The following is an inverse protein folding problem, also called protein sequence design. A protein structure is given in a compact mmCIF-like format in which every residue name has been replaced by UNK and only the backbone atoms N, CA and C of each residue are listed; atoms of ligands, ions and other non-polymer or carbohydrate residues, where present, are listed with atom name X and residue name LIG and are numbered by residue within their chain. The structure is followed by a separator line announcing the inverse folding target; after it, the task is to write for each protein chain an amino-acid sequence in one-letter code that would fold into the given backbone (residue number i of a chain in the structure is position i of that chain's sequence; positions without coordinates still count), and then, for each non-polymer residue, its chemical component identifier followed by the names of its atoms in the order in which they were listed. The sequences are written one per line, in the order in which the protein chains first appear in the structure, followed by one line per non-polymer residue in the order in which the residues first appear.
data_IF_708148700786
#
_entry.id   IF_708148700786
#
_cell.length_a   1.000
_cell.length_b   1.000
_cell.length_c   1.000
_cell.angle_alpha   90.00
_cell.angle_beta   90.00
_cell.angle_gamma   90.00
#
_symmetry.space_group_name_H-M   'P 1'
#
loop_
_entity.id
_entity.type
_entity.pdbx_description
1 polymer ?
#
# COMPACT_ATOMS: atom_id res chain seq x y z
N UNK A 1 -32.72 -6.26 3.83
CA UNK A 1 -32.23 -6.02 2.62
C UNK A 1 -31.11 -4.70 2.79
N UNK A 2 -31.77 -4.38 3.76
CA UNK A 2 -30.18 -3.56 4.25
C UNK A 2 -29.66 -4.05 5.32
N UNK A 3 -29.63 -5.13 5.75
CA UNK A 3 -28.63 -6.02 6.51
C UNK A 3 -27.01 -6.18 5.58
N UNK A 4 -27.25 -6.00 4.17
CA UNK A 4 -26.50 -6.26 3.19
C UNK A 4 -25.39 -5.26 2.93
N UNK A 5 -26.32 -4.03 2.90
CA UNK A 5 -25.84 -3.14 2.82
C UNK A 5 -25.15 -2.79 4.12
N UNK A 6 -25.27 -2.64 4.87
CA UNK A 6 -24.46 -2.59 6.41
C UNK A 6 -23.54 -3.34 6.90
N UNK A 7 -23.78 -4.65 6.41
CA UNK A 7 -22.23 -5.28 6.17
C UNK A 7 -21.15 -4.77 5.64
N UNK A 8 -21.58 -4.63 3.86
CA UNK A 8 -20.82 -3.95 2.91
C UNK A 8 -20.55 -2.58 3.90
N UNK A 9 -21.14 -1.52 4.39
CA UNK A 9 -20.19 -0.33 4.90
C UNK A 9 -19.56 -0.64 5.78
N UNK A 10 -19.51 -2.00 7.10
CA UNK A 10 -18.56 -2.11 7.94
C UNK A 10 -17.68 -2.43 7.33
N UNK A 11 -17.47 -3.51 6.38
CA UNK A 11 -16.13 -4.23 5.74
C UNK A 11 -15.56 -2.87 4.98
N UNK A 12 -16.00 -1.99 4.61
CA UNK A 12 -15.50 -0.46 3.82
C UNK A 12 -14.70 -0.29 4.43
N UNK A 13 -15.06 0.35 5.80
CA UNK A 13 -14.42 1.32 6.89
C UNK A 13 -13.52 0.20 7.54
N UNK A 14 -13.50 -0.97 7.75
CA UNK A 14 -12.46 -1.36 8.23
C UNK A 14 -10.86 -1.40 7.65
N UNK A 15 -11.50 -1.79 5.76
CA UNK A 15 -10.13 -1.64 5.56
C UNK A 15 -9.62 -0.24 5.02
N UNK A 16 -9.88 0.97 5.27
CA UNK A 16 -9.03 2.20 5.16
C UNK A 16 -8.16 2.58 6.13
N UNK A 17 -8.11 1.83 7.18
CA UNK A 17 -6.95 2.05 7.95
C UNK A 17 -5.54 0.90 7.96
N UNK A 18 -5.62 -0.17 7.26
CA UNK A 18 -4.99 -1.07 7.21
C UNK A 18 -3.45 -0.29 6.14
N UNK A 19 -3.55 0.39 5.12
CA UNK A 19 -2.23 0.73 4.69
C UNK A 19 -2.64 2.54 4.24
N UNK A 20 -1.32 3.20 4.17
CA UNK A 20 -1.54 4.82 3.95
C UNK A 20 -0.16 4.61 2.79
N UNK A 21 -0.40 5.60 1.91
CA UNK A 21 1.04 5.68 0.86
C UNK A 21 0.89 7.39 1.01
N UNK A 22 2.31 7.66 1.88
CA UNK A 22 2.63 9.11 1.93
C UNK A 22 3.91 9.58 0.89
N UNK A 23 3.55 10.50 0.37
CA UNK A 23 4.64 10.63 -0.84
C UNK A 23 4.99 12.42 0.33
N UNK A 24 6.30 12.46 1.38
CA UNK A 24 6.62 12.92 2.04
C UNK A 24 6.11 13.46 3.13
N UNK A 25 5.56 14.85 3.07
CA UNK A 25 5.01 14.99 4.79
C UNK A 25 4.25 16.23 4.46
N UNK A 26 3.27 15.49 3.04
CA UNK A 26 2.15 16.33 3.25
C UNK A 26 0.80 15.95 3.60
N UNK A 27 -0.11 16.60 3.97
CA UNK A 27 -0.78 16.25 3.90
C UNK A 27 -1.93 14.94 3.36
N UNK A 28 -2.11 14.03 4.29
CA UNK A 28 -2.78 12.99 3.35
C UNK A 28 -3.92 13.32 3.03
N UNK A 29 -4.09 13.19 2.13
CA UNK A 29 -5.37 12.58 1.34
C UNK A 29 -6.14 11.20 1.88
N UNK A 30 -7.27 11.33 2.34
CA UNK A 30 -8.03 10.28 2.10
C UNK A 30 -8.35 9.32 1.00
N UNK A 31 -7.48 8.27 0.79
CA UNK A 31 -7.78 7.49 -0.13
C UNK A 31 -8.26 6.57 -0.07
N UNK A 32 -9.09 6.40 -1.25
CA UNK A 32 -10.07 5.09 -0.98
C UNK A 32 -9.20 4.53 -1.08
N UNK A 33 -8.88 2.86 0.17
CA UNK A 33 -8.43 1.68 -0.49
C UNK A 33 -9.25 0.50 -1.11
N UNK A 34 -9.50 -0.21 -2.25
CA UNK A 34 -9.69 -1.18 -2.26
C UNK A 34 -9.31 -2.50 -1.84
N UNK A 35 -9.83 -3.25 -1.26
CA UNK A 35 -9.42 -4.71 -0.35
C UNK A 35 -10.23 -5.98 -1.10
N UNK A 36 -8.86 -6.67 -1.77
CA UNK A 36 -9.47 -7.53 -2.36
C UNK A 36 -8.79 -9.12 -1.70
N UNK A 37 -9.30 -10.11 -0.75
CA UNK A 37 -9.37 -10.82 -0.12
C UNK A 37 -9.34 -12.49 -1.17
N UNK A 38 -8.13 -12.84 -1.66
CA UNK A 38 -8.50 -14.62 -2.25
C UNK A 38 -8.17 -15.31 -1.73
N UNK A 39 -8.43 -16.25 -1.15
CA UNK A 39 -8.16 -17.70 -0.85
C UNK A 39 -7.00 -18.76 -1.09
N UNK A 40 -5.70 -19.21 -0.60
CA UNK A 40 -5.09 -19.72 -1.28
C UNK A 40 -4.98 -21.06 -1.01
N UNK A 41 -5.39 -21.66 0.11
CA UNK A 41 -5.42 -22.56 0.59
C UNK A 41 -6.46 -22.48 1.71
N UNK A 42 -6.94 -23.68 2.58
CA UNK A 42 -7.32 -23.78 4.12
C UNK A 42 -7.12 -22.82 4.99
N UNK A 43 -5.24 -22.29 5.16
CA UNK A 43 -4.99 -21.59 6.06
C UNK A 43 -4.79 -20.31 5.71
N UNK A 44 -3.93 -19.85 4.53
CA UNK A 44 -3.94 -18.58 4.06
C UNK A 44 -4.39 -18.04 3.13
N UNK A 45 -4.55 -16.96 3.10
CA UNK A 45 -5.10 -16.04 1.87
C UNK A 45 -3.91 -15.01 1.41
N UNK A 46 -4.22 -14.41 0.58
CA UNK A 46 -3.58 -13.42 -0.43
C UNK A 46 -4.74 -12.02 0.08
N UNK A 47 -4.32 -11.21 0.19
CA UNK A 47 -4.64 -9.29 0.47
C UNK A 47 -4.08 -8.80 -0.29
N UNK A 48 -4.82 -8.24 -1.24
CA UNK A 48 -4.42 -7.23 -2.04
C UNK A 48 -4.72 -5.94 -1.98
N UNK A 49 -4.22 -4.96 -1.39
CA UNK A 49 -4.55 -3.88 -1.46
C UNK A 49 -4.67 -2.93 -2.33
N UNK A 50 -5.65 -2.01 -3.03
CA UNK A 50 -5.09 -1.07 -4.02
C UNK A 50 -5.31 0.54 -3.48
N UNK A 51 -4.30 1.18 -3.82
CA UNK A 51 -4.54 2.68 -2.96
C UNK A 51 -4.42 3.21 -3.98
N UNK A 52 -4.25 4.52 -4.04
CA UNK A 52 -3.62 5.80 -4.88
C UNK A 52 -2.60 6.52 -4.03
N UNK A 53 -1.43 7.25 -5.13
CA UNK A 53 -0.25 8.04 -4.31
C UNK A 53 -0.40 9.14 -5.47
N UNK A 54 -0.66 10.60 -5.09
CA UNK A 54 0.15 11.47 -5.96
C UNK A 54 1.23 12.41 -5.22
N UNK A 55 1.84 12.82 -6.31
CA UNK A 55 3.48 13.26 -5.95
C UNK A 55 3.04 14.83 -7.19
N UNK A 56 2.83 15.41 -6.27
CA UNK A 56 3.26 17.00 -6.80
C UNK A 56 3.91 17.48 -7.90
N UNK A 57 4.21 17.96 -8.58
CA UNK A 57 5.02 18.85 -9.71
C UNK A 57 6.40 19.19 -8.63
N UNK A 58 5.82 20.13 -7.81
CA UNK A 58 6.20 21.11 -6.72
C UNK A 58 6.83 20.55 -5.91
N UNK A 59 7.22 19.13 -5.73
CA UNK A 59 7.15 18.44 -4.49
C UNK A 59 8.67 18.31 -4.34
N UNK A 60 9.12 18.59 -2.66
CA UNK A 60 10.41 19.37 -2.48
C UNK A 60 11.11 18.01 -1.15
N UNK A 61 10.31 17.19 -1.09
CA UNK A 61 10.80 16.44 -0.43
C UNK A 61 11.15 14.58 -1.14
N UNK A 62 12.60 14.60 -0.65
CA UNK A 62 13.35 13.27 -1.23
C UNK A 62 12.38 11.88 -1.06
N UNK A 63 11.69 11.96 0.08
CA UNK A 63 11.40 10.46 0.19
C UNK A 63 9.67 10.68 0.33
N UNK A 64 9.28 8.95 -0.24
CA UNK A 64 8.10 9.20 0.27
C UNK A 64 7.94 7.32 1.27
N UNK A 65 6.85 6.87 1.42
CA UNK A 65 6.65 6.20 2.11
C UNK A 65 5.24 4.91 1.96
N UNK A 66 5.20 4.14 1.96
CA UNK A 66 4.25 3.03 2.39
C UNK A 66 4.35 2.53 3.22
N UNK A 67 3.44 2.69 3.92
CA UNK A 67 3.22 2.22 5.68
C UNK A 67 2.21 1.05 5.80
N UNK A 68 2.30 0.10 6.45
CA UNK A 68 1.11 -0.76 7.17
C UNK A 68 1.18 -0.88 7.93
N UNK A 69 -0.56 -0.64 8.81
CA UNK A 69 -0.40 -0.45 10.39
C UNK A 69 -0.67 -2.02 10.71
N UNK A 70 0.03 -2.12 12.17
CA UNK A 70 -0.17 -3.25 12.77
C UNK A 70 -1.71 -4.17 12.32
N UNK A 71 -1.44 -5.78 11.95
CA UNK A 71 -2.41 -6.10 11.22
C UNK A 71 -2.19 -7.98 11.42
N UNK A 72 -2.70 -8.83 11.32
CA UNK A 72 -2.33 -10.68 10.92
C UNK A 72 -1.75 -10.59 9.96
N UNK A 73 -0.70 -11.45 9.95
CA UNK A 73 0.54 -11.56 9.10
C UNK A 73 0.51 -13.50 9.19
N UNK A 74 1.26 -13.65 7.88
CA UNK A 74 1.76 -15.23 8.19
C UNK A 74 3.69 -14.94 7.62
N UNK A 75 4.14 -15.47 8.83
CA UNK A 75 5.83 -15.66 9.25
C UNK A 75 6.04 -15.87 7.43
N UNK A 76 7.16 -15.65 7.05
CA UNK A 76 8.01 -16.03 5.40
C UNK A 76 7.62 -15.94 4.58
N UNK A 77 6.57 -14.83 4.97
CA UNK A 77 6.06 -13.91 3.32
C UNK A 77 6.18 -12.49 3.55
N UNK A 78 6.95 -12.32 2.94
CA UNK A 78 7.09 -10.51 2.72
C UNK A 78 6.10 -9.80 2.33
N UNK A 79 5.86 -8.18 2.46
CA UNK A 79 4.79 -7.23 1.17
C UNK A 79 5.11 -7.26 -0.32
N UNK A 80 4.63 -7.85 -0.55
CA UNK A 80 4.60 -7.11 -1.93
C UNK A 80 4.26 -5.74 -2.07
N UNK A 81 5.10 -5.15 -2.88
CA UNK A 81 4.50 -3.34 -3.11
C UNK A 81 4.99 -2.83 -4.75
N UNK A 82 3.81 -2.91 -5.59
CA UNK A 82 3.93 -2.56 -6.80
C UNK A 82 3.07 -1.17 -7.45
N UNK A 83 3.98 -0.04 -8.07
CA UNK A 83 3.52 1.24 -8.65
C UNK A 83 3.43 1.35 -9.87
N UNK A 84 1.89 1.23 -9.97
CA UNK A 84 1.49 1.53 -11.69
C UNK A 84 1.82 3.29 -11.84
N UNK A 85 1.97 3.46 -12.93
CA UNK A 85 1.64 4.66 -14.17
C UNK A 85 0.56 4.08 -14.87
N UNK A 86 -0.41 4.57 -14.35
CA UNK A 86 -1.95 3.98 -15.52
C UNK A 86 -1.43 2.38 -15.15
N UNK A 87 -1.71 2.14 -16.44
CA UNK A 87 -1.44 0.37 -16.63
C UNK A 87 -0.07 -0.01 -16.44
N UNK A 88 1.17 0.99 -16.50
CA UNK A 88 2.20 0.09 -16.86
C UNK A 88 3.21 0.25 -15.18
N UNK A 89 3.75 -0.56 -14.57
CA UNK A 89 4.13 -1.07 -13.59
C UNK A 89 5.65 -0.67 -13.92
N UNK A 90 6.08 0.51 -12.50
CA UNK A 90 7.47 1.40 -12.91
C UNK A 90 7.87 1.16 -11.27
N UNK A 91 7.66 0.43 -10.50
CA UNK A 91 8.53 0.28 -9.17
C UNK A 91 8.10 -1.16 -8.85
N UNK A 92 8.82 -1.68 -8.03
CA UNK A 92 8.45 -2.98 -7.59
C UNK A 92 9.24 -3.02 -6.00
N UNK A 93 8.91 -3.44 -5.26
CA UNK A 93 9.53 -3.45 -3.64
C UNK A 93 9.24 -4.49 -3.06
N UNK A 94 9.98 -5.38 -2.36
CA UNK A 94 9.43 -6.05 -1.36
C UNK A 94 9.76 -5.76 -0.12
N UNK A 95 9.29 -5.91 1.25
CA UNK A 95 9.32 -5.48 2.49
C UNK A 95 9.05 -6.60 3.70
N UNK A 96 9.90 -7.05 4.56
CA UNK A 96 9.83 -7.64 5.57
C UNK A 96 8.65 -7.07 6.34
N UNK A 97 7.85 -7.32 7.44
CA UNK A 97 6.85 -7.71 8.38
C UNK A 97 7.54 -7.47 9.85
N UNK A 98 7.17 -6.53 10.04
CA UNK A 98 7.75 -6.55 11.61
C UNK A 98 6.37 -7.84 12.48
N UNK A 99 7.33 -7.67 13.95
CA UNK A 99 6.80 -8.88 14.44
C UNK A 99 5.26 -8.82 15.25
N UNK A 100 4.45 -7.22 15.10
CA UNK A 100 2.87 -6.55 15.09
C UNK A 100 2.40 -6.99 14.08
N UNK A 101 3.03 -7.21 12.54
CA UNK A 101 2.47 -7.07 11.62
C UNK A 101 2.24 -5.98 10.29
N UNK A 102 2.93 -5.04 11.32
CA UNK A 102 2.60 -3.42 10.61
C UNK A 102 4.74 -3.73 9.81
N UNK A 103 4.62 -3.02 8.54
CA UNK A 103 5.88 -2.44 7.62
C UNK A 103 5.87 -1.17 7.12
N UNK A 104 7.05 -1.00 6.88
CA UNK A 104 7.54 0.55 6.35
C UNK A 104 8.52 0.29 5.10
N UNK A 105 8.01 0.93 4.07
CA UNK A 105 8.67 1.04 2.52
C UNK A 105 8.95 2.34 2.37
N UNK A 106 10.36 2.83 2.33
CA UNK A 106 10.49 4.03 1.92
C UNK A 106 11.31 4.47 0.76
N UNK A 107 10.82 5.16 -0.09
CA UNK A 107 11.15 4.97 -1.28
C UNK A 107 11.62 6.77 -1.63
N UNK A 108 12.96 6.61 -2.89
CA UNK A 108 13.12 7.97 -3.44
C UNK A 108 12.09 8.56 -4.21
N UNK A 109 11.51 9.72 -3.87
CA UNK A 109 10.66 10.15 -5.03
C UNK A 109 11.39 11.27 -5.56
N UNK A 110 12.89 11.67 -5.36
CA UNK A 110 13.60 13.41 -5.92
C UNK A 110 14.87 13.04 -5.64
N UNK A 111 15.69 13.11 -6.68
CA UNK A 111 17.44 12.68 -6.19
C UNK A 111 17.86 13.91 -7.02
N UNK A 112 19.13 13.88 -6.69
CA UNK A 112 19.97 14.94 -6.58
C UNK A 112 20.74 14.58 -7.91
N UNK A 113 20.85 15.21 -8.99
CA UNK A 113 22.00 14.62 -10.03
C UNK A 113 23.47 16.01 -9.69
N UNK A 114 24.28 15.13 -9.60
CA UNK A 114 25.77 15.83 -9.13
C UNK A 114 26.28 16.48 -10.15
N UNK A 115 25.70 15.77 -11.80
CA UNK A 115 26.92 16.29 -12.75
C UNK A 115 25.99 17.64 -13.47
N UNK A 116 24.75 17.83 -12.90
CA UNK A 116 24.24 18.79 -13.35
C UNK A 116 23.85 19.86 -12.57
N UNK A 117 23.56 19.37 -10.72
CA UNK A 117 23.65 20.40 -9.90
C UNK A 117 22.10 20.80 -9.53
N UNK A 118 21.18 19.72 -10.11
CA UNK A 118 19.84 19.82 -10.57
C UNK A 118 18.95 18.79 -9.81
N UNK A 119 17.89 19.20 -9.20
CA UNK A 119 16.76 17.76 -8.65
C UNK A 119 16.30 17.04 -10.00
N UNK A 120 15.85 15.88 -9.88
CA UNK A 120 15.13 14.81 -10.56
C UNK A 120 14.04 14.62 -10.05
N UNK A 121 12.59 14.68 -10.91
CA UNK A 121 11.90 13.91 -9.92
C UNK A 121 11.68 12.61 -10.18
N UNK A 122 11.88 11.50 -9.73
CA UNK A 122 11.78 9.83 -9.95
C UNK A 122 10.08 9.40 -10.27
N UNK A 123 9.50 9.96 -9.15
CA UNK A 123 7.92 10.23 -9.25
C UNK A 123 7.12 11.52 -9.31
N UNK A 124 6.55 11.34 -10.26
CA UNK A 124 5.25 12.35 -10.57
C UNK A 124 4.46 12.10 -11.22
N UNK A 125 2.93 13.29 -10.71
CA UNK A 125 1.99 12.42 -10.73
C UNK A 125 1.10 12.01 -10.10
N UNK A 126 0.07 11.12 -10.55
CA UNK A 126 -0.94 9.71 -10.21
C UNK A 126 -0.29 8.60 -10.35
N UNK A 127 0.03 7.55 -9.13
CA UNK A 127 0.26 6.17 -9.21
C UNK A 127 -0.78 5.16 -8.72
N UNK A 128 -0.81 4.40 -8.79
CA UNK A 128 -1.83 3.36 -8.57
C UNK A 128 -0.78 2.61 -7.68
N UNK A 129 -0.76 2.08 -6.40
CA UNK A 129 0.01 1.15 -5.72
C UNK A 129 -0.99 0.07 -5.23
N UNK A 130 0.16 -1.33 -5.39
CA UNK A 130 -1.08 -2.58 -4.96
C UNK A 130 -0.17 -3.10 -4.07
N UNK A 131 -0.23 -3.68 -3.11
CA UNK A 131 0.07 -4.10 -1.65
C UNK A 131 -0.53 -5.99 -1.37
N UNK A 132 0.37 -6.37 -1.56
CA UNK A 132 0.01 -7.60 -1.19
C UNK A 132 0.54 -8.35 -0.21
N UNK A 133 -0.17 -8.97 0.77
CA UNK A 133 0.06 -9.82 2.00
C UNK A 133 -0.31 -11.05 2.12
N UNK A 134 0.29 -12.00 2.57
CA UNK A 134 -0.43 -13.31 2.96
C UNK A 134 -0.72 -12.93 4.47
N UNK A 135 -2.36 -13.25 5.02
CA UNK A 135 -2.37 -13.44 5.77
C UNK A 135 -3.39 -14.62 6.13
N UNK A 136 -3.56 -15.01 7.51
CA UNK A 136 -3.98 -16.35 7.94
C UNK A 136 -6.13 -16.37 7.83
N UNK A 137 -6.31 -17.06 7.42
CA UNK A 137 -7.85 -17.75 7.38
C UNK A 137 -8.28 -17.47 8.61
N UNK A 138 -8.85 -16.45 9.32
CA UNK A 138 -9.28 -16.32 10.24
C UNK A 138 -10.39 -16.66 10.62
N UNK A 139 -11.27 -17.30 9.36
CA UNK A 139 -12.54 -17.84 9.74
C UNK A 139 -12.65 -19.05 9.67
N UNK A 140 -12.68 -19.64 10.25
CA UNK A 140 -12.67 -21.46 10.45
C UNK A 140 -14.04 -21.26 10.00
N UNK A 141 -15.13 -21.48 8.86
CA UNK A 141 -16.02 -22.08 9.25
C UNK A 141 -16.29 -23.53 9.26
N UNK A 142 -17.26 -23.73 10.33
CA UNK A 142 -17.51 -24.65 10.66
C UNK A 142 -18.43 -25.67 9.47
#
# INVERSE_FOLDING_TARGET
MDLKSKVFLIASIMTVFSTMVIPGETSAETTQNTVTITPINDEISLKKTVTTMNVPQDNKLPWGSVIGAPSEYVERYPVIIQFYSGEDPVHFAQVDVKGDGSFEYKFRVRNFDSNTGEFVNIFEGDYTVKIFRVIPNTEKFV
#
